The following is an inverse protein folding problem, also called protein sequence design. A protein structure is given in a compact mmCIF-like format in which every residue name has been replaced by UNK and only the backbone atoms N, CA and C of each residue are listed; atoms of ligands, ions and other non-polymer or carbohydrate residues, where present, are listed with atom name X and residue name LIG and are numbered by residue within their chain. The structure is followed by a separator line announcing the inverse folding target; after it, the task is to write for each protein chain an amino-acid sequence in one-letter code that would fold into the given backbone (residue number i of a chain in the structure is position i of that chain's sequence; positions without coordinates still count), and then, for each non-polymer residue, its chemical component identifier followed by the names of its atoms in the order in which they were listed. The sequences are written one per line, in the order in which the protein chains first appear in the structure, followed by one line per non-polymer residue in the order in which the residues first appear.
data_IF_723644776330
#
_entry.id   IF_723644776330
#
_cell.length_a   1.000
_cell.length_b   1.000
_cell.length_c   1.000
_cell.angle_alpha   90.00
_cell.angle_beta   90.00
_cell.angle_gamma   90.00
#
_symmetry.space_group_name_H-M   'P 1'
#
loop_
_entity.id
_entity.type
_entity.pdbx_description
1 polymer ?
#
# COMPACT_ATOMS: atom_id res chain seq x y z
N UNK A 1 -30.88 -23.81 -8.23
CA UNK A 1 -29.42 -24.49 -7.87
C UNK A 1 -28.45 -23.69 -7.66
N UNK A 2 -28.04 -23.32 -6.56
CA UNK A 2 -26.86 -22.88 -6.59
C UNK A 2 -26.99 -21.12 -6.86
N UNK A 3 -27.30 -20.44 -5.92
CA UNK A 3 -26.32 -19.28 -5.17
C UNK A 3 -25.03 -19.24 -4.84
N UNK A 4 -24.00 -18.92 -5.58
CA UNK A 4 -22.87 -18.24 -5.15
C UNK A 4 -22.57 -17.54 -4.73
N UNK A 5 -23.01 -17.73 -3.26
CA UNK A 5 -22.88 -16.11 -2.33
C UNK A 5 -21.37 -16.27 -2.14
N UNK A 6 -20.36 -15.61 -3.11
CA UNK A 6 -19.27 -15.25 -2.53
C UNK A 6 -19.48 -13.95 -2.40
N UNK A 7 -19.01 -13.40 -1.17
CA UNK A 7 -19.31 -12.21 -0.73
C UNK A 7 -18.07 -11.34 -0.87
N UNK A 8 -18.27 -10.52 -2.07
CA UNK A 8 -17.13 -9.57 -2.14
C UNK A 8 -17.48 -8.35 -1.42
N UNK A 9 -16.75 -8.18 -0.29
CA UNK A 9 -16.93 -7.35 0.78
C UNK A 9 -15.89 -6.36 -0.34
N UNK A 10 -17.26 -5.25 -0.44
CA UNK A 10 -16.35 -3.75 -1.04
C UNK A 10 -15.61 -2.91 -0.46
N UNK A 11 -14.75 -3.12 -0.02
CA UNK A 11 -13.81 -2.50 0.36
C UNK A 11 -13.63 -1.46 -0.44
N UNK A 12 -14.06 -0.49 -0.05
CA UNK A 12 -13.35 0.86 -0.92
C UNK A 12 -11.65 1.14 -0.93
N UNK A 13 -11.28 1.44 -2.18
CA UNK A 13 -9.61 1.60 -1.90
C UNK A 13 -9.49 2.47 -1.32
N UNK A 14 -8.05 2.37 -0.14
CA UNK A 14 -7.54 3.82 0.28
C UNK A 14 -7.31 4.46 -0.33
N UNK A 15 -7.54 6.08 -0.07
CA UNK A 15 -7.32 7.55 -0.27
C UNK A 15 -5.95 7.79 -0.75
N UNK A 16 -5.11 7.29 -0.41
CA UNK A 16 -3.63 7.58 -0.25
C UNK A 16 -3.55 7.08 -1.96
N UNK A 17 -2.03 7.76 -2.52
CA UNK A 17 -1.85 7.62 -3.90
C UNK A 17 -2.93 7.13 -5.47
N UNK A 18 -4.33 7.42 -4.79
CA UNK A 18 -5.08 6.81 -5.91
C UNK A 18 -5.64 8.27 -6.82
N UNK A 19 -5.93 7.96 -7.80
CA UNK A 19 -6.55 9.14 -8.65
C UNK A 19 -7.72 9.52 -7.95
N UNK A 20 -7.80 11.29 -8.16
CA UNK A 20 -9.36 11.56 -7.78
C UNK A 20 -9.42 11.41 -5.71
N UNK A 21 -8.56 10.90 -5.20
CA UNK A 21 -8.55 10.78 -4.01
C UNK A 21 -7.76 12.03 -2.73
N UNK A 22 -8.06 12.00 -1.80
CA UNK A 22 -7.54 13.01 -1.25
C UNK A 22 -7.17 12.93 0.63
N UNK A 23 -6.72 13.22 1.13
CA UNK A 23 -6.27 13.27 2.40
C UNK A 23 -7.22 13.87 3.06
N UNK A 24 -7.80 15.16 2.33
CA UNK A 24 -9.25 15.84 2.64
C UNK A 24 -10.09 14.44 3.12
N UNK A 25 -10.44 13.77 2.24
CA UNK A 25 -11.66 12.56 2.77
C UNK A 25 -11.40 12.20 3.90
N UNK A 26 -10.14 11.08 3.95
CA UNK A 26 -9.60 10.31 5.20
C UNK A 26 -9.68 11.25 6.20
N UNK A 27 -9.56 12.98 6.60
CA UNK A 27 -9.74 13.99 7.76
C UNK A 27 -11.55 13.27 8.19
N UNK A 28 -11.81 14.29 6.82
CA UNK A 28 -13.98 14.00 6.85
C UNK A 28 -14.15 12.79 7.69
N UNK A 29 -13.52 11.59 6.97
CA UNK A 29 -13.88 10.03 7.95
C UNK A 29 -13.73 10.11 9.47
N UNK A 30 -12.40 10.73 9.87
CA UNK A 30 -12.17 10.34 10.85
C UNK A 30 -13.23 11.47 11.92
N UNK A 31 -13.42 12.95 11.44
CA UNK A 31 -14.08 13.85 11.57
C UNK A 31 -15.52 13.13 12.47
N UNK A 32 -16.07 12.83 11.23
CA UNK A 32 -17.32 12.26 11.01
C UNK A 32 -17.65 11.21 12.21
N UNK A 33 -16.51 10.32 12.82
CA UNK A 33 -16.56 8.99 13.37
C UNK A 33 -16.47 9.67 14.68
N UNK A 34 -15.79 11.02 14.98
CA UNK A 34 -15.50 11.68 16.63
C UNK A 34 -17.05 11.99 16.65
N UNK A 35 -17.69 13.04 15.40
CA UNK A 35 -18.88 13.78 15.90
C UNK A 35 -20.18 12.99 16.44
N UNK A 36 -19.84 11.41 15.90
CA UNK A 36 -21.01 10.77 16.16
C UNK A 36 -20.89 9.55 17.66
N UNK A 37 -19.42 9.55 17.64
CA UNK A 37 -18.83 9.01 19.01
C UNK A 37 -19.47 10.31 20.22
N UNK A 38 -19.26 11.28 19.96
CA UNK A 38 -19.69 12.42 20.97
C UNK A 38 -21.45 12.65 20.87
N UNK A 39 -22.10 12.43 19.81
CA UNK A 39 -23.70 12.52 19.90
C UNK A 39 -24.19 11.42 20.45
N UNK A 40 -23.65 10.11 20.61
CA UNK A 40 -24.20 8.94 21.11
C UNK A 40 -23.20 8.73 22.52
N UNK A 41 -22.57 9.38 23.37
CA UNK A 41 -21.50 8.97 24.09
C UNK A 41 -20.85 8.00 24.19
N UNK A 42 -20.63 7.29 23.06
CA UNK A 42 -19.62 6.52 23.06
C UNK A 42 -18.01 7.13 23.55
N UNK A 43 -17.75 5.84 24.06
CA UNK A 43 -16.10 5.57 24.35
C UNK A 43 -15.36 5.41 23.16
N UNK A 44 -14.41 5.79 22.83
CA UNK A 44 -13.39 5.75 21.83
C UNK A 44 -11.89 5.78 22.51
N UNK A 45 -11.01 5.01 22.08
CA UNK A 45 -9.98 4.85 21.66
C UNK A 45 -9.12 5.25 20.60
N UNK A 46 -8.29 5.77 20.09
CA UNK A 46 -7.50 6.15 18.87
C UNK A 46 -6.03 5.78 18.94
N UNK A 47 -5.61 4.94 18.26
CA UNK A 47 -3.98 4.54 17.84
C UNK A 47 -3.81 4.82 16.54
N UNK A 48 -2.38 5.63 16.59
CA UNK A 48 -1.93 5.39 15.07
C UNK A 48 -0.66 4.38 15.33
N UNK A 49 -0.83 4.24 13.91
CA UNK A 49 -0.17 3.00 13.28
C UNK A 49 1.01 3.55 12.25
N UNK A 50 2.05 3.55 12.44
CA UNK A 50 3.22 3.89 11.27
C UNK A 50 3.91 3.14 11.13
N UNK A 51 4.55 2.97 10.14
CA UNK A 51 5.38 1.92 9.52
C UNK A 51 6.68 2.68 8.95
N UNK A 52 7.65 2.42 10.17
CA UNK A 52 9.64 2.76 9.80
C UNK A 52 9.76 2.45 8.56
N UNK A 53 9.96 3.05 8.05
CA UNK A 53 10.47 2.74 6.53
C UNK A 53 9.83 2.19 5.42
N UNK A 54 8.43 2.16 5.36
CA UNK A 54 7.40 1.40 4.41
C UNK A 54 8.32 0.34 3.70
N UNK A 55 8.29 1.46 2.37
CA UNK A 55 9.42 1.27 1.29
C UNK A 55 10.17 0.37 1.55
N UNK A 56 11.28 0.69 2.60
CA UNK A 56 12.55 -0.21 2.64
C UNK A 56 12.25 -1.55 3.09
N UNK A 57 11.27 -1.68 3.83
CA UNK A 57 11.16 -2.96 4.18
C UNK A 57 10.05 -4.07 3.26
N UNK A 58 10.23 -3.45 2.38
CA UNK A 58 8.78 -4.41 1.54
C UNK A 58 9.85 -5.41 0.93
N UNK A 59 9.59 -6.58 1.32
CA UNK A 59 10.00 -7.95 0.36
C UNK A 59 9.37 -7.66 -1.11
N UNK A 60 10.37 -7.52 -2.08
CA UNK A 60 10.18 -7.52 -3.77
C UNK A 60 9.61 -8.45 -4.03
N UNK A 61 9.38 -9.68 -3.57
CA UNK A 61 9.00 -11.24 -4.08
C UNK A 61 7.90 -11.31 -3.74
N UNK A 62 7.08 -10.72 -2.36
CA UNK A 62 6.05 -10.99 -1.83
C UNK A 62 5.14 -9.61 -2.83
N UNK A 63 5.56 -8.97 -3.44
CA UNK A 63 5.02 -7.94 -4.30
C UNK A 63 4.80 -8.70 -5.92
N UNK A 64 5.71 -9.34 -6.51
CA UNK A 64 5.71 -9.95 -7.10
C UNK A 64 4.51 -11.62 -7.24
N UNK A 65 4.37 -12.31 -6.56
CA UNK A 65 3.49 -12.88 -5.85
C UNK A 65 2.00 -12.74 -5.96
N UNK A 66 1.88 -11.11 -5.35
CA UNK A 66 0.64 -10.64 -5.55
C UNK A 66 0.09 -10.01 -6.51
N UNK A 67 0.68 -9.36 -7.59
CA UNK A 67 0.84 -9.35 -8.70
C UNK A 67 0.22 -10.22 -9.57
N UNK A 68 0.68 -11.55 -9.62
CA UNK A 68 0.24 -12.77 -10.44
C UNK A 68 -0.74 -13.13 -9.84
N UNK A 69 -1.21 -13.02 -8.14
CA UNK A 69 -2.83 -13.28 -7.84
C UNK A 69 -3.84 -12.31 -7.99
N UNK A 70 -3.18 -11.08 -8.53
CA UNK A 70 -4.10 -10.44 -8.63
C UNK A 70 -4.43 -10.27 -10.75
N UNK A 71 -3.91 -10.86 -11.48
CA UNK A 71 -3.94 -11.36 -12.65
C UNK A 71 -3.24 -10.99 -13.59
N UNK A 72 -2.13 -10.51 -13.36
CA UNK A 72 -0.97 -9.49 -13.96
C UNK A 72 -0.43 -10.47 -15.10
N UNK A 73 -0.05 -10.27 -16.20
CA UNK A 73 0.65 -10.93 -17.41
C UNK A 73 2.15 -11.18 -16.81
N UNK A 74 2.83 -12.22 -17.16
CA UNK A 74 3.96 -12.99 -16.59
C UNK A 74 5.02 -11.73 -16.84
N UNK A 75 4.82 -10.92 -18.11
CA UNK A 75 5.74 -10.34 -19.21
C UNK A 75 5.69 -9.07 -18.43
N UNK A 76 4.58 -8.63 -17.84
CA UNK A 76 3.94 -7.28 -17.24
C UNK A 76 5.14 -7.36 -15.92
N UNK A 77 4.63 -8.53 -15.15
CA UNK A 77 5.70 -8.95 -13.87
C UNK A 77 6.99 -8.74 -14.28
N UNK A 78 7.53 -9.40 -15.00
CA UNK A 78 9.08 -9.38 -15.20
C UNK A 78 9.77 -8.14 -15.46
N UNK A 79 9.15 -7.27 -16.73
CA UNK A 79 9.58 -5.68 -16.20
C UNK A 79 9.51 -4.76 -14.90
N UNK A 80 8.35 -5.31 -14.13
CA UNK A 80 8.67 -4.71 -12.89
C UNK A 80 9.45 -5.07 -12.24
N UNK A 81 10.51 -6.23 -12.82
CA UNK A 81 11.25 -7.15 -12.00
C UNK A 81 12.41 -6.63 -12.28
N UNK A 82 12.90 -6.45 -13.43
CA UNK A 82 13.77 -5.89 -14.45
C UNK A 82 13.63 -4.30 -13.55
N UNK A 83 13.11 -3.22 -14.22
CA UNK A 83 13.06 -2.22 -12.94
C UNK A 83 13.66 -2.18 -11.43
N UNK A 84 13.31 -3.08 -10.77
CA UNK A 84 13.91 -3.08 -9.44
C UNK A 84 14.77 -4.34 -9.07
N UNK A 85 15.69 -4.72 -10.13
CA UNK A 85 16.73 -5.46 -10.12
C UNK A 85 18.32 -4.38 -9.44
N UNK A 86 18.11 -3.84 -10.62
CA UNK A 86 19.67 -2.92 -10.70
C UNK A 86 19.46 -1.60 -9.73
N UNK A 87 19.14 -1.61 -8.47
CA UNK A 87 19.15 -0.52 -7.43
C UNK A 87 20.83 -0.69 -7.12
N UNK A 88 21.58 0.24 -7.43
CA UNK A 88 22.71 0.61 -6.31
C UNK A 88 22.96 1.31 -5.63
N UNK A 89 22.85 1.66 -4.93
CA UNK A 89 23.56 3.06 -3.75
C UNK A 89 25.12 3.15 -3.97
N UNK A 90 25.44 4.52 -4.08
CA UNK A 90 27.23 4.81 -3.39
C UNK A 90 26.94 5.05 -2.31
N UNK A 91 27.48 4.65 -1.35
CA UNK A 91 27.87 4.92 0.33
C UNK A 91 29.60 5.31 -0.04
N UNK A 92 29.88 6.65 0.44
CA UNK A 92 31.39 6.81 0.59
C UNK A 92 32.22 6.50 -0.65
N UNK A 93 32.00 6.69 -1.63
CA UNK A 93 32.64 6.68 -2.82
C UNK A 93 32.65 4.76 -3.63
N UNK A 94 31.32 3.76 -3.05
CA UNK A 94 31.37 2.44 -3.10
C UNK A 94 30.55 2.25 -3.63
N UNK A 95 29.93 1.66 -4.63
CA UNK A 95 28.62 1.32 -5.29
C UNK A 95 28.31 -0.57 -4.16
N UNK A 96 27.08 -0.35 -3.46
CA UNK A 96 26.26 -1.32 -3.33
C UNK A 96 25.04 -1.46 -3.69
N UNK A 97 25.00 -3.15 -3.95
CA UNK A 97 23.59 -3.77 -4.17
C UNK A 97 22.75 -3.32 -3.23
N UNK A 98 21.68 -2.53 -3.92
CA UNK A 98 20.48 -2.67 -2.61
C UNK A 98 19.71 -3.97 -2.49
N UNK A 99 19.51 -4.76 -2.04
CA UNK A 99 18.66 -6.26 -2.21
C UNK A 99 17.32 -6.18 -1.80
N UNK A 100 16.98 -5.26 -0.81
CA UNK A 100 15.48 -5.17 -0.05
C UNK A 100 15.21 -3.65 -0.25
N UNK A 101 13.96 -3.45 -0.46
CA UNK A 101 13.53 -1.85 -0.73
C UNK A 101 12.70 -1.75 -1.76
N UNK A 102 11.56 -1.21 -1.83
CA UNK A 102 11.36 -0.34 -3.47
C UNK A 102 12.10 0.74 -3.31
N UNK A 103 12.35 1.18 -4.92
CA UNK A 103 13.01 2.56 -4.99
C UNK A 103 11.72 3.90 -4.80
N UNK A 104 12.14 4.48 -3.77
CA UNK A 104 11.26 5.81 -3.46
C UNK A 104 11.16 6.80 -4.67
N UNK A 105 10.51 7.48 -5.39
CA UNK A 105 10.38 8.46 -6.37
C UNK A 105 10.06 7.41 -8.11
N UNK A 106 9.72 7.87 -8.92
CA UNK A 106 10.02 7.59 -10.65
C UNK A 106 10.71 8.39 -10.94
N UNK A 107 12.05 8.59 -11.45
CA UNK A 107 12.59 8.79 -12.51
C UNK A 107 12.77 8.43 -13.39
#
# INVERSE_FOLDING_TARGET
SHAESSSKRNRSLPNGFFKNRSTCDDILIVENIFAKAYEYRWKIDVTFLDYTNAFGKIIRKKIYEILALCGFESQLIKIIVDLNSDFKANVLGKWINIEKELKQGAR
#
